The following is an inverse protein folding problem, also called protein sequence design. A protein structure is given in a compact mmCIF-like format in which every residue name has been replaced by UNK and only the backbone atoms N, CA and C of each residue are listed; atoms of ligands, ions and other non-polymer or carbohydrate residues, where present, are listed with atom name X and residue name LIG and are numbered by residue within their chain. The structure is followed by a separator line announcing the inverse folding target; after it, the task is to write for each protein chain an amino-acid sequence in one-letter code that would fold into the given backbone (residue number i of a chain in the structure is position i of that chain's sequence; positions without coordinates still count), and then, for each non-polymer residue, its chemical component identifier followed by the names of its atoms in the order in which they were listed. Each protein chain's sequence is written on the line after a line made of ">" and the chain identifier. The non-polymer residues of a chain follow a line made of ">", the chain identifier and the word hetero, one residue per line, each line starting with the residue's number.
data_IF_961834207586
#
_entry.id   IF_961834207586
#
_cell.length_a   1.000
_cell.length_b   1.000
_cell.length_c   1.000
_cell.angle_alpha   90.00
_cell.angle_beta   90.00
_cell.angle_gamma   90.00
#
_symmetry.space_group_name_H-M   'P 1'
#
loop_
_entity.id
_entity.type
_entity.pdbx_description
1 polymer ?
#
# COMPACT_ATOMS: atom_id res chain seq x y z
N UNK A 1 3.88 -0.34 -22.24
CA UNK A 1 3.30 -0.27 -20.80
C UNK A 1 2.45 -1.50 -20.65
N UNK A 2 2.42 -2.33 -19.88
CA UNK A 2 1.70 -3.44 -19.42
C UNK A 2 0.47 -3.16 -18.65
N UNK A 3 -0.63 -4.05 -18.24
CA UNK A 3 -1.76 -4.13 -18.32
C UNK A 3 -1.42 -4.10 -16.59
N UNK A 4 -2.11 -3.47 -15.51
CA UNK A 4 -1.88 -4.24 -13.89
C UNK A 4 -2.52 -5.73 -13.72
N UNK A 5 -1.36 -6.04 -12.84
CA UNK A 5 -1.22 -7.52 -12.58
C UNK A 5 -1.78 -7.47 -11.35
N UNK A 6 -2.54 -8.02 -11.02
CA UNK A 6 -2.49 -8.07 -9.72
C UNK A 6 -1.56 -9.70 -9.39
N UNK A 7 -0.94 -9.51 -8.01
CA UNK A 7 -0.15 -10.48 -7.64
C UNK A 7 -0.70 -11.33 -6.38
N UNK A 8 -0.84 -10.41 -5.34
CA UNK A 8 -1.62 -11.23 -4.53
C UNK A 8 -2.74 -10.23 -3.94
N UNK A 9 -4.20 -10.72 -3.36
CA UNK A 9 -5.27 -9.86 -2.95
C UNK A 9 -5.16 -9.47 -1.75
N UNK A 10 -4.68 -9.92 -0.90
CA UNK A 10 -4.72 -9.99 0.58
C UNK A 10 -3.11 -10.48 0.59
N UNK A 11 -1.97 -9.65 0.97
CA UNK A 11 -0.74 -9.99 1.39
C UNK A 11 -0.57 -9.45 3.21
N UNK A 12 -0.21 -10.28 3.87
CA UNK A 12 -0.12 -9.74 5.27
C UNK A 12 1.08 -9.95 5.63
N UNK A 13 1.84 -8.48 6.52
CA UNK A 13 3.14 -8.69 7.18
C UNK A 13 2.82 -7.71 8.30
N UNK A 14 3.64 -8.18 9.26
CA UNK A 14 3.98 -7.73 10.41
C UNK A 14 4.80 -6.81 10.73
N UNK A 15 4.01 -5.61 11.02
CA UNK A 15 4.76 -4.13 11.11
C UNK A 15 4.77 -3.49 12.72
N UNK A 16 5.58 -3.61 13.65
CA UNK A 16 5.29 -3.06 15.22
C UNK A 16 4.94 -3.71 15.74
N UNK A 17 4.13 -5.45 15.49
CA UNK A 17 3.50 -5.92 16.39
C UNK A 17 2.54 -6.03 15.84
N UNK A 18 1.85 -5.20 14.39
CA UNK A 18 0.27 -4.88 13.85
C UNK A 18 0.36 -5.59 12.60
N UNK A 19 -0.52 -6.65 12.68
CA UNK A 19 -0.57 -6.70 10.88
C UNK A 19 -1.43 -5.88 9.88
N UNK A 20 -0.60 -5.72 8.83
CA UNK A 20 -0.92 -5.15 7.63
C UNK A 20 -1.31 -5.96 6.74
N UNK A 21 -2.56 -5.51 6.33
CA UNK A 21 -3.34 -6.28 4.55
C UNK A 21 -3.14 -5.17 3.80
N UNK A 22 -2.52 -5.67 2.43
CA UNK A 22 -2.26 -4.71 1.58
C UNK A 22 -2.47 -5.78 0.19
N UNK A 23 -3.16 -5.06 -0.94
CA UNK A 23 -3.02 -5.45 -2.64
C UNK A 23 -1.80 -5.70 -2.97
N UNK A 24 -1.13 -6.03 -3.41
CA UNK A 24 -0.02 -6.55 -4.44
C UNK A 24 -0.14 -6.24 -5.75
N UNK A 25 0.25 -5.21 -6.19
CA UNK A 25 -0.12 -5.08 -7.44
C UNK A 25 1.56 -4.94 -8.25
N UNK A 26 1.61 -5.52 -9.96
CA UNK A 26 2.39 -5.27 -10.65
C UNK A 26 2.07 -4.59 -11.87
N UNK A 27 2.83 -3.00 -11.86
CA UNK A 27 2.62 -1.95 -12.79
C UNK A 27 3.86 -2.55 -13.93
N UNK A 28 4.56 -2.96 -14.18
CA UNK A 28 6.08 -3.45 -14.25
C UNK A 28 6.86 -3.21 -13.41
N UNK A 29 6.66 -2.57 -12.05
CA UNK A 29 7.12 -2.74 -11.21
C UNK A 29 6.37 -3.13 -9.88
N UNK A 30 6.63 -3.38 -8.78
CA UNK A 30 5.58 -4.05 -7.76
C UNK A 30 5.19 -2.93 -6.52
N UNK A 31 3.56 -2.89 -6.35
CA UNK A 31 3.29 -2.30 -5.99
C UNK A 31 2.34 -2.72 -4.77
N UNK A 32 2.70 -1.75 -3.67
CA UNK A 32 2.08 -2.40 -2.13
C UNK A 32 0.52 -1.27 -1.99
N UNK A 33 -0.60 -1.23 -2.18
CA UNK A 33 -1.52 -0.70 -2.17
C UNK A 33 -2.07 -1.00 -0.84
N UNK A 34 -2.55 0.12 0.39
CA UNK A 34 -3.19 -0.41 1.52
C UNK A 34 -4.26 0.50 1.93
N UNK A 35 -5.56 -0.34 1.73
CA UNK A 35 -7.23 0.68 1.46
C UNK A 35 -7.27 1.14 3.27
N UNK A 36 -7.88 2.13 3.41
CA UNK A 36 -7.70 2.92 4.23
C UNK A 36 -9.49 3.06 4.64
N UNK A 37 -10.42 2.64 6.29
CA UNK A 37 -11.62 2.93 6.02
C UNK A 37 -12.18 4.70 5.86
N UNK A 38 -12.69 5.07 4.71
CA UNK A 38 -13.34 6.18 4.70
C UNK A 38 -13.63 6.95 6.32
N UNK A 39 -14.35 6.60 6.77
CA UNK A 39 -14.53 7.26 8.51
C UNK A 39 -13.02 7.64 9.42
N UNK A 40 -11.68 6.47 9.07
CA UNK A 40 -10.53 6.98 9.88
C UNK A 40 -10.10 8.73 9.01
N UNK A 41 -9.85 8.79 9.71
CA UNK A 41 -8.59 10.27 10.05
C UNK A 41 -7.16 9.63 9.53
N UNK A 42 -7.05 8.65 9.67
CA UNK A 42 -5.12 8.49 9.85
C UNK A 42 -5.08 8.30 8.03
N UNK A 43 -5.90 8.47 7.48
CA UNK A 43 -4.97 8.69 5.79
C UNK A 43 -4.32 9.80 6.33
N UNK A 44 -4.75 10.90 6.58
CA UNK A 44 -3.61 11.88 6.55
C UNK A 44 -2.55 11.98 7.36
N UNK A 45 -2.73 11.51 8.35
CA UNK A 45 -1.78 11.51 9.52
C UNK A 45 -1.06 9.78 9.55
N UNK A 46 -1.16 9.29 8.53
CA UNK A 46 -0.51 7.73 8.47
C UNK A 46 1.30 7.95 8.52
N UNK A 47 2.16 7.86 8.95
CA UNK A 47 3.23 8.19 8.85
C UNK A 47 4.04 7.81 8.00
N UNK A 48 4.58 8.10 6.95
CA UNK A 48 4.72 7.90 5.52
C UNK A 48 6.29 7.03 5.59
N UNK A 49 7.31 7.38 7.08
CA UNK A 49 8.14 6.86 7.51
C UNK A 49 7.53 4.85 7.29
N UNK A 50 6.69 4.37 7.77
CA UNK A 50 6.62 3.00 7.57
C UNK A 50 6.42 2.87 6.02
N UNK A 51 6.43 3.64 5.10
CA UNK A 51 6.42 2.97 4.04
C UNK A 51 7.71 2.55 3.76
N UNK A 52 8.73 3.27 3.94
CA UNK A 52 10.16 2.62 3.91
C UNK A 52 10.66 1.16 4.36
N UNK A 53 9.54 1.16 5.79
CA UNK A 53 10.04 -0.16 6.36
C UNK A 53 9.03 -0.98 5.71
N UNK A 54 8.21 -0.87 5.04
CA UNK A 54 7.56 -1.94 4.19
C UNK A 54 8.25 -1.97 3.35
N UNK A 55 8.62 -0.77 2.55
CA UNK A 55 9.41 -1.25 1.22
C UNK A 55 10.41 -2.40 1.09
N UNK A 56 11.10 -2.10 2.47
CA UNK A 56 12.88 -3.42 2.63
C UNK A 56 12.53 -4.33 3.41
N UNK A 57 10.57 -4.82 3.56
CA UNK A 57 10.72 -5.81 4.07
C UNK A 57 11.22 -6.81 3.34
N UNK A 58 11.71 -8.04 4.04
CA UNK A 58 12.14 -9.07 3.43
C UNK A 58 11.56 -9.85 2.11
N UNK A 59 10.31 -9.53 2.58
CA UNK A 59 8.61 -10.12 1.30
C UNK A 59 9.20 -8.94 0.24
N UNK A 60 9.85 -8.65 0.08
CA UNK A 60 9.80 -7.10 -1.30
C UNK A 60 11.33 -7.19 -1.43
N UNK A 61 12.57 -7.99 -1.66
CA UNK A 61 13.78 -8.01 -1.47
C UNK A 61 14.64 -7.21 -2.86
N UNK A 62 13.45 -6.49 -3.61
CA UNK A 62 14.00 -5.51 -4.64
C UNK A 62 13.02 -3.79 -4.22
N UNK A 63 12.64 -4.58 -3.19
CA UNK A 63 11.44 -2.96 -2.78
C UNK A 63 10.23 -3.25 -3.25
N UNK A 64 9.02 -2.07 -3.10
CA UNK A 64 8.26 -1.92 -3.26
C UNK A 64 7.37 -0.46 -3.00
N UNK A 65 6.93 -0.19 -4.00
CA UNK A 65 6.24 1.27 -4.12
C UNK A 65 4.69 1.24 -2.98
N UNK A 66 4.54 1.92 -2.27
CA UNK A 66 3.30 1.82 -1.36
C UNK A 66 2.60 3.21 -1.69
N UNK A 67 1.37 2.41 -1.47
CA UNK A 67 0.08 3.42 -2.10
C UNK A 67 -0.68 3.42 -0.88
N UNK A 68 -0.98 4.71 0.05
CA UNK A 68 -2.20 4.64 0.26
C UNK A 68 -3.49 4.85 -0.29
N UNK A 69 -4.76 4.59 0.06
CA UNK A 69 -5.76 4.41 -1.00
C UNK A 69 -7.17 4.61 0.41
N UNK A 70 -7.87 5.89 0.11
CA UNK A 70 -8.98 6.04 0.99
C UNK A 70 -10.33 6.10 -0.08
N UNK A 71 -10.76 5.27 -0.08
CA UNK A 71 -12.20 5.57 -1.30
C UNK A 71 -13.72 6.25 -0.07
N UNK A 72 -13.74 7.52 -0.34
CA UNK A 72 -14.72 8.00 0.20
C UNK A 72 -16.12 7.99 -0.60
N UNK A 73 -16.16 7.75 -1.60
CA UNK A 73 -17.47 7.46 -2.55
C UNK A 73 -17.40 7.14 -3.47
N UNK A 74 -18.41 7.02 -4.59
CA UNK A 74 -18.28 5.73 -5.53
C UNK A 74 -17.64 6.12 -6.38
N UNK A 75 -17.06 7.45 -6.91
CA UNK A 75 -16.78 8.53 -7.59
C UNK A 75 -15.30 9.15 -6.75
N UNK A 76 -14.98 8.67 -6.05
CA UNK A 76 -13.80 9.83 -5.49
C UNK A 76 -12.86 8.95 -4.30
N UNK A 77 -11.56 9.32 -4.54
CA UNK A 77 -10.90 8.37 -3.51
C UNK A 77 -9.65 9.21 -3.14
N UNK A 78 -8.49 9.28 -2.52
CA UNK A 78 -7.10 10.12 -2.18
C UNK A 78 -6.28 9.07 -2.07
N UNK A 79 -5.22 9.08 -2.63
CA UNK A 79 -4.11 8.10 -2.67
C UNK A 79 -2.70 9.12 -2.10
N UNK A 80 -2.05 8.44 -1.14
CA UNK A 80 -0.72 9.20 -0.93
C UNK A 80 0.09 7.90 -1.47
N UNK A 81 1.32 8.10 -2.14
CA UNK A 81 2.44 7.78 -2.70
C UNK A 81 3.35 7.71 -1.88
N UNK A 82 4.34 6.66 -1.51
CA UNK A 82 5.83 6.31 -1.30
C UNK A 82 6.15 5.84 -2.28
N UNK A 83 7.52 6.39 -3.07
CA UNK A 83 8.57 5.47 -3.99
C UNK A 83 9.62 4.97 -3.59
N UNK A 84 9.99 4.02 -3.72
CA UNK A 84 10.87 3.40 -3.50
C UNK A 84 12.29 4.18 -4.22
#
# INVERSE_FOLDING_TARGET
>A
MGRPVILDQSHIISLEGQKLEMMLVSMGNPHAVIFMPPEEGSFKTWDMRRAAVISSHSDFPDGVNVELVQVYSETGMKIRVWER
#
